data_IF_502279453302
#
_entry.id   IF_502279453302
#
_cell.length_a   1.000
_cell.length_b   1.000
_cell.length_c   1.000
_cell.angle_alpha   90.00
_cell.angle_beta   90.00
_cell.angle_gamma   90.00
#
_symmetry.space_group_name_H-M   'P 1'
#
loop_
_entity.id
_entity.type
_entity.pdbx_description
1 polymer ?
#
# COMPACT_ATOMS: atom_id res chain seq x y z
N UNK A 1 8.44 5.69 36.12
CA UNK A 1 6.62 5.38 36.33
C UNK A 1 5.82 6.34 35.96
N UNK A 2 5.01 6.02 35.49
CA UNK A 2 3.51 6.84 34.38
C UNK A 2 3.33 7.86 34.84
N UNK A 3 2.76 8.65 34.13
CA UNK A 3 2.53 9.75 34.75
C UNK A 3 1.25 9.96 35.48
N UNK A 4 0.92 11.07 36.53
CA UNK A 4 -0.19 11.48 37.42
C UNK A 4 -1.54 11.22 36.33
N UNK A 5 -2.52 10.64 37.13
CA UNK A 5 -4.00 10.83 36.69
C UNK A 5 -4.84 11.80 35.73
N UNK A 6 -4.03 13.05 36.72
CA UNK A 6 -4.19 14.39 36.52
C UNK A 6 -4.09 14.45 34.97
N UNK A 7 -2.61 14.44 35.19
CA UNK A 7 -1.53 14.76 33.67
C UNK A 7 -2.44 13.67 32.51
N UNK A 8 -2.63 12.49 33.08
CA UNK A 8 -3.13 11.25 31.51
C UNK A 8 -4.73 11.76 31.33
N UNK A 9 -5.50 12.61 31.81
CA UNK A 9 -6.82 13.06 31.34
C UNK A 9 -6.69 14.04 30.81
N UNK A 10 -5.80 14.94 31.12
CA UNK A 10 -5.36 16.12 30.20
C UNK A 10 -4.84 16.05 28.64
N UNK A 11 -3.63 14.91 28.89
CA UNK A 11 -3.42 14.27 27.48
C UNK A 11 -3.99 13.69 26.93
N UNK A 12 -4.99 12.64 27.10
CA UNK A 12 -6.47 12.26 27.02
C UNK A 12 -6.87 13.28 25.77
N UNK A 13 -7.57 13.87 26.88
CA UNK A 13 -8.27 15.27 26.50
C UNK A 13 -7.83 15.72 25.51
N UNK A 14 -7.11 16.16 25.35
CA UNK A 14 -6.29 17.06 24.25
C UNK A 14 -5.73 16.06 23.03
N UNK A 15 -5.31 14.68 23.50
CA UNK A 15 -5.71 13.94 21.83
C UNK A 15 -6.48 13.31 21.15
N UNK A 16 -7.72 13.34 22.01
CA UNK A 16 -9.12 13.04 21.62
C UNK A 16 -9.75 13.69 21.00
N UNK A 17 -9.72 15.03 21.20
CA UNK A 17 -10.10 16.49 20.84
C UNK A 17 -10.26 16.64 19.53
N UNK A 18 -8.95 15.66 18.88
CA UNK A 18 -8.49 15.68 17.24
C UNK A 18 -8.97 15.02 16.61
N UNK A 19 -9.89 13.45 17.48
CA UNK A 19 -10.01 12.12 16.70
C UNK A 19 -11.44 13.06 16.09
N UNK A 20 -12.04 12.05 14.98
CA UNK A 20 -13.39 11.63 14.28
C UNK A 20 -14.21 11.13 15.62
N UNK A 21 -15.42 11.08 15.48
CA UNK A 21 -16.70 10.24 16.27
C UNK A 21 -16.25 8.52 15.75
N UNK A 22 -16.62 7.56 16.61
CA UNK A 22 -16.40 6.46 15.81
C UNK A 22 -17.14 6.32 14.95
N UNK A 23 -18.45 6.43 14.41
CA UNK A 23 -19.71 6.42 13.03
C UNK A 23 -18.69 7.25 12.42
N UNK A 24 -17.97 8.18 12.27
CA UNK A 24 -17.58 8.73 11.43
C UNK A 24 -16.38 7.50 10.38
N UNK A 25 -15.55 7.25 11.80
CA UNK A 25 -14.25 5.89 10.72
C UNK A 25 -15.18 4.56 10.68
N UNK A 26 -16.17 4.05 11.18
CA UNK A 26 -17.21 3.40 10.68
C UNK A 26 -17.93 3.68 9.33
N UNK A 27 -18.18 4.98 9.16
CA UNK A 27 -18.45 5.30 7.79
C UNK A 27 -17.18 5.42 6.59
N UNK A 28 -16.28 5.67 6.85
CA UNK A 28 -14.69 5.69 6.03
C UNK A 28 -14.13 4.25 5.38
N UNK A 29 -14.75 3.80 5.88
CA UNK A 29 -14.67 1.92 5.72
C UNK A 29 -15.30 1.09 5.79
N UNK A 30 -16.73 1.86 5.67
CA UNK A 30 -17.58 0.79 5.81
C UNK A 30 -17.83 -0.25 4.49
N UNK A 31 -17.14 -0.04 3.24
CA UNK A 31 -16.84 -1.00 2.31
C UNK A 31 -15.87 -2.18 2.54
N UNK A 32 -15.49 -1.94 3.57
CA UNK A 32 -14.49 -3.11 4.37
C UNK A 32 -15.62 -4.24 5.27
N UNK A 33 -15.84 -5.15 3.96
CA UNK A 33 -17.07 -6.19 5.02
C UNK A 33 -16.44 -6.92 5.88
N UNK A 34 -15.07 -7.62 5.75
CA UNK A 34 -14.48 -7.90 6.87
C UNK A 34 -14.10 -7.07 8.27
N UNK A 35 -14.81 -7.42 9.59
CA UNK A 35 -15.52 -6.65 10.42
C UNK A 35 -13.91 -6.51 11.33
N UNK A 36 -13.18 -7.80 11.24
CA UNK A 36 -12.36 -8.07 11.91
C UNK A 36 -10.76 -7.00 11.28
N UNK A 37 -10.97 -7.04 10.15
CA UNK A 37 -9.71 -6.21 9.31
C UNK A 37 -10.38 -4.59 9.38
N UNK A 38 -11.51 -4.18 8.95
CA UNK A 38 -12.39 -3.17 9.47
C UNK A 38 -11.88 -2.10 10.80
N UNK A 39 -12.34 -3.03 11.73
CA UNK A 39 -11.48 -2.54 13.06
C UNK A 39 -10.13 -2.51 13.35
N UNK A 40 -9.58 -3.11 12.53
CA UNK A 40 -8.16 -2.79 12.39
C UNK A 40 -7.74 -1.73 11.99
N UNK A 41 -8.23 -1.40 10.61
CA UNK A 41 -7.73 -0.05 9.96
C UNK A 41 -7.61 0.99 11.01
N UNK A 42 -9.61 0.78 11.47
CA UNK A 42 -9.86 1.76 12.04
C UNK A 42 -9.09 2.27 13.43
N UNK A 43 -8.60 1.34 14.17
CA UNK A 43 -7.93 1.09 15.54
C UNK A 43 -6.48 1.53 15.02
N UNK A 44 -5.66 1.10 13.74
CA UNK A 44 -4.11 1.61 13.51
C UNK A 44 -4.58 3.35 12.64
N UNK A 45 -6.02 3.86 12.09
CA UNK A 45 -5.42 5.47 11.79
C UNK A 45 -6.01 6.48 13.15
N UNK A 46 -6.75 5.78 13.84
CA UNK A 46 -6.79 6.51 15.23
C UNK A 46 -5.80 6.46 16.10
N UNK A 47 -5.39 5.16 16.34
CA UNK A 47 -3.83 5.67 17.29
C UNK A 47 -2.30 6.37 16.18
N UNK A 48 -2.68 6.30 15.21
CA UNK A 48 -1.64 7.10 14.20
C UNK A 48 -1.56 8.62 14.31
N UNK A 49 -2.93 8.93 14.31
CA UNK A 49 -3.51 10.29 14.69
C UNK A 49 -3.51 10.72 16.23
N UNK A 50 -3.71 9.95 16.85
CA UNK A 50 -3.95 10.02 18.62
C UNK A 50 -2.13 10.60 18.49
N UNK A 51 -1.39 9.82 18.03
CA UNK A 51 0.13 9.84 18.53
C UNK A 51 0.65 10.72 17.74
N UNK A 52 0.18 11.23 16.72
CA UNK A 52 0.90 12.62 16.09
C UNK A 52 0.70 13.74 16.89
N UNK A 53 -0.54 14.27 17.88
CA UNK A 53 -1.10 14.72 18.24
C UNK A 53 -0.58 14.74 19.77
N UNK A 54 -0.12 13.70 20.08
CA UNK A 54 0.62 13.48 21.38
C UNK A 54 2.07 14.07 21.63
N UNK A 55 2.44 13.71 20.07
CA UNK A 55 3.85 14.32 20.14
C UNK A 55 3.83 15.90 19.65
N UNK A 56 2.72 15.96 18.82
CA UNK A 56 2.95 17.96 18.54
C UNK A 56 2.67 18.61 19.58
N UNK A 57 1.53 18.17 20.59
CA UNK A 57 1.46 18.79 22.03
C UNK A 57 2.94 18.74 23.03
N UNK A 58 3.78 17.89 22.91
CA UNK A 58 4.72 18.39 23.60
C UNK A 58 5.62 18.62 23.07
N UNK A 59 5.48 19.61 21.48
CA UNK A 59 6.47 20.12 20.78
C UNK A 59 7.83 19.32 20.40
N UNK A 60 7.85 17.57 19.98
CA UNK A 60 8.51 17.05 19.66
C UNK A 60 9.75 17.64 18.97
N UNK A 61 11.06 17.73 19.33
CA UNK A 61 12.37 18.06 18.93
C UNK A 61 13.04 16.76 18.37
N UNK A 62 14.17 17.32 17.60
CA UNK A 62 15.08 16.51 17.23
C UNK A 62 14.95 14.79 17.03
N UNK A 63 15.08 13.58 17.60
CA UNK A 63 14.91 12.34 17.85
C UNK A 63 13.48 12.03 18.04
N UNK A 64 12.80 12.58 19.11
CA UNK A 64 11.23 12.49 18.99
C UNK A 64 10.31 13.35 18.33
N UNK A 65 10.59 14.21 17.21
CA UNK A 65 9.75 14.43 15.71
C UNK A 65 10.34 13.26 14.59
N UNK A 66 11.61 13.00 14.63
CA UNK A 66 11.99 12.16 13.74
C UNK A 66 10.57 10.63 14.05
N UNK A 67 10.92 10.43 14.75
CA UNK A 67 10.36 9.13 15.47
C UNK A 67 8.58 9.08 14.83
N UNK A 68 8.19 10.39 15.59
CA UNK A 68 6.86 10.46 14.88
C UNK A 68 6.58 10.77 13.39
N UNK A 69 7.38 10.94 12.69
CA UNK A 69 7.12 11.45 11.44
C UNK A 69 7.62 10.29 10.77
N UNK A 70 8.38 9.23 11.21
CA UNK A 70 8.47 8.10 10.48
C UNK A 70 7.61 6.75 11.19
N UNK A 71 6.47 7.27 12.37
CA UNK A 71 5.56 6.33 12.79
C UNK A 71 4.48 6.34 11.94
N UNK A 72 4.60 7.71 11.51
CA UNK A 72 3.18 8.38 10.72
C UNK A 72 3.64 7.78 9.61
N UNK A 73 4.31 7.81 8.61
CA UNK A 73 4.37 7.44 7.35
C UNK A 73 4.50 6.46 7.28
N UNK A 74 4.70 4.94 7.94
CA UNK A 74 5.00 4.06 8.26
C UNK A 74 3.22 3.57 8.41
N UNK A 75 2.37 3.99 9.79
CA UNK A 75 1.52 3.78 9.58
C UNK A 75 0.07 4.01 8.60
N UNK A 76 0.61 4.94 7.86
CA UNK A 76 -0.38 5.39 7.02
C UNK A 76 -0.18 4.02 5.82
N UNK A 77 1.16 4.02 5.20
CA UNK A 77 1.67 2.97 4.34
C UNK A 77 0.51 2.01 4.32
N UNK A 78 0.96 1.36 5.46
CA UNK A 78 0.02 0.19 6.05
C UNK A 78 -1.12 0.34 5.72
N UNK A 79 -1.90 1.66 5.99
CA UNK A 79 -3.61 1.11 5.81
C UNK A 79 -3.80 1.88 4.38
N UNK A 80 -2.91 2.40 3.60
CA UNK A 80 -3.18 2.23 2.06
C UNK A 80 -2.80 0.59 1.68
N UNK A 81 -1.87 0.18 2.02
CA UNK A 81 -1.37 -1.35 1.39
C UNK A 81 -2.39 -2.11 1.95
N UNK A 82 -2.99 -1.94 2.68
CA UNK A 82 -3.93 -2.98 3.30
C UNK A 82 -5.24 -2.59 2.67
N UNK A 83 -5.89 -1.71 2.51
CA UNK A 83 -7.01 -0.96 1.71
C UNK A 83 -6.90 -1.67 0.39
N UNK A 84 -5.70 -1.26 -0.25
CA UNK A 84 -5.77 -1.45 -1.70
C UNK A 84 -5.70 -3.15 -1.87
N UNK A 85 -5.14 -3.46 -1.01
CA UNK A 85 -5.14 -4.97 -1.10
C UNK A 85 -6.38 -5.73 -0.76
N UNK A 86 -6.80 -5.28 -0.02
CA UNK A 86 -8.50 -5.89 0.24
C UNK A 86 -9.44 -5.35 -1.23
N UNK A 87 -9.19 -4.45 -1.68
CA UNK A 87 -10.47 -3.96 -2.43
C UNK A 87 -9.51 -4.49 -3.91
N UNK A 88 -8.75 -4.82 -4.31
CA UNK A 88 -8.38 -5.81 -5.65
C UNK A 88 -8.78 -7.44 -5.27
N UNK A 89 -8.54 -7.52 -3.96
CA UNK A 89 -8.99 -9.07 -3.94
C UNK A 89 -10.25 -9.82 -3.48
N UNK A 90 -11.10 -7.94 -3.27
CA UNK A 90 -12.68 -8.62 -2.57
C UNK A 90 -13.74 -8.53 -4.03
N UNK A 91 -13.19 -6.89 -4.46
CA UNK A 91 -14.05 -6.75 -5.93
C UNK A 91 -13.60 -6.67 -7.03
N UNK A 92 -12.34 -6.88 -7.14
CA UNK A 92 -11.84 -7.28 -8.93
C UNK A 92 -10.88 -7.67 -9.35
N UNK A 93 -11.59 -9.00 -8.44
CA UNK A 93 -10.67 -10.66 -9.00
C UNK A 93 -11.19 -11.45 -10.58
N UNK A 94 -12.63 -10.55 -10.69
CA UNK A 94 -12.58 -10.82 -12.73
C UNK A 94 -12.21 -9.93 -13.31
N UNK A 95 -11.14 -8.81 -12.78
CA UNK A 95 -10.51 -7.76 -14.07
C UNK A 95 -9.60 -8.69 -14.73
N UNK A 96 -9.09 -7.86 -15.97
CA UNK A 96 -7.97 -8.34 -16.71
C UNK A 96 -7.08 -8.00 -15.93
N UNK A 97 -7.29 -6.73 -15.36
CA UNK A 97 -6.27 -5.75 -14.95
C UNK A 97 -5.49 -6.56 -13.29
N UNK A 98 -6.32 -7.13 -12.77
CA UNK A 98 -6.01 -8.32 -11.89
C UNK A 98 -5.36 -9.65 -11.84
N UNK A 99 -6.01 -10.24 -13.28
CA UNK A 99 -5.23 -11.09 -13.69
C UNK A 99 -4.22 -11.05 -14.05
N UNK A 100 -3.57 -9.95 -14.94
CA UNK A 100 -1.96 -9.82 -15.40
C UNK A 100 -1.45 -9.20 -14.19
N UNK A 101 -1.84 -9.08 -13.04
CA UNK A 101 -1.10 -8.52 -11.39
C UNK A 101 -0.79 -9.69 -11.02
N UNK A 102 -1.58 -10.92 -11.50
CA UNK A 102 -1.23 -11.80 -10.80
C UNK A 102 -1.07 -13.19 -11.28
N UNK A 103 -0.66 -13.11 -12.96
CA UNK A 103 -0.33 -14.21 -13.05
C UNK A 103 0.71 -13.43 -14.14
N UNK A 104 2.13 -14.38 -14.51
CA UNK A 104 2.70 -14.29 -15.61
C UNK A 104 3.14 -15.42 -16.49
N UNK A 105 3.67 -15.20 -17.56
CA UNK A 105 3.82 -16.17 -18.15
C UNK A 105 5.15 -16.28 -18.43
N UNK A 106 5.36 -17.95 -18.11
CA UNK A 106 6.43 -18.92 -18.08
C UNK A 106 6.72 -19.77 -19.13
N UNK A 107 7.62 -20.14 -19.58
CA UNK A 107 8.30 -21.54 -20.64
C UNK A 107 8.15 -22.66 -19.86
N UNK A 108 7.19 -23.66 -20.13
CA UNK A 108 6.85 -24.42 -19.48
C UNK A 108 7.46 -25.56 -20.65
N UNK A 109 8.64 -26.42 -19.86
CA UNK A 109 9.36 -27.28 -20.85
C UNK A 109 8.31 -28.49 -21.43
N UNK A 110 8.54 -28.95 -22.62
CA UNK A 110 7.89 -29.94 -23.31
C UNK A 110 8.48 -31.15 -23.15
N UNK A 111 8.15 -32.23 -22.23
CA UNK A 111 8.42 -33.75 -21.77
C UNK A 111 8.39 -34.47 -23.34
N UNK A 112 9.70 -34.94 -23.79
CA UNK A 112 9.86 -35.46 -25.10
C UNK A 112 10.48 -36.91 -24.58
N UNK A 113 10.13 -37.49 -25.24
CA UNK A 113 10.50 -39.33 -24.74
C UNK A 113 12.58 -39.19 -25.67
N UNK A 114 13.06 -39.66 -24.52
CA UNK A 114 14.46 -39.62 -24.38
C UNK A 114 15.06 -39.68 -26.02
N UNK A 115 14.15 -40.89 -26.56
CA UNK A 115 15.04 -41.55 -27.92
C UNK A 115 14.90 -40.59 -28.96
N UNK A 116 13.64 -39.82 -29.21
CA UNK A 116 13.35 -38.28 -29.79
C UNK A 116 14.14 -37.01 -29.16
N UNK A 117 14.78 -37.00 -28.08
CA UNK A 117 15.33 -36.36 -27.97
C UNK A 117 16.67 -36.03 -28.48
N UNK A 118 17.57 -37.71 -28.17
CA UNK A 118 18.83 -37.48 -28.66
C UNK A 118 18.78 -37.18 -29.72
N UNK A 119 17.80 -37.87 -30.57
CA UNK A 119 17.13 -37.34 -32.06
C UNK A 119 17.61 -35.45 -32.36
N UNK A 120 17.24 -35.46 -31.44
CA UNK A 120 16.73 -33.69 -31.98
C UNK A 120 17.91 -32.86 -31.54
N UNK A 121 18.65 -33.28 -30.75
CA UNK A 121 19.60 -32.84 -30.11
C UNK A 121 21.26 -32.96 -31.38
N UNK A 122 21.33 -34.24 -31.94
CA UNK A 122 22.09 -34.60 -32.96
C UNK A 122 21.73 -33.60 -33.89
N UNK A 123 20.94 -33.64 -34.49
CA UNK A 123 20.40 -32.56 -35.41
C UNK A 123 20.56 -31.18 -35.62
N UNK A 124 20.26 -30.40 -34.27
CA UNK A 124 19.96 -29.06 -33.65
C UNK A 124 21.30 -28.66 -32.97
N UNK A 125 22.20 -28.34 -32.77
CA UNK A 125 23.32 -27.81 -32.24
C UNK A 125 23.60 -26.29 -32.16
N UNK A 126 23.11 -25.59 -30.90
CA UNK A 126 23.37 -24.49 -31.03
C UNK A 126 24.27 -23.82 -29.46
N UNK A 127 25.44 -23.25 -30.29
CA UNK A 127 26.17 -22.58 -28.92
C UNK A 127 26.94 -24.18 -28.06
N UNK A 128 26.86 -25.37 -28.61
CA UNK A 128 27.59 -26.22 -27.80
C UNK A 128 26.31 -26.41 -26.32
N UNK A 129 25.12 -26.02 -26.62
CA UNK A 129 23.95 -26.02 -25.62
C UNK A 129 23.33 -27.23 -25.75
N UNK A 130 22.31 -27.72 -25.23
CA UNK A 130 21.41 -28.68 -25.04
C UNK A 130 20.27 -27.92 -25.42
N UNK A 131 19.34 -28.25 -26.37
CA UNK A 131 18.13 -27.14 -27.02
C UNK A 131 16.95 -27.90 -26.08
N UNK A 132 16.31 -26.76 -25.68
CA UNK A 132 15.29 -27.41 -24.40
C UNK A 132 14.23 -26.59 -25.09
N UNK A 133 13.12 -27.41 -25.59
CA UNK A 133 12.32 -27.02 -26.31
C UNK A 133 10.64 -26.55 -24.97
N UNK A 134 10.43 -25.82 -25.19
CA UNK A 134 9.37 -25.02 -24.14
C UNK A 134 7.88 -24.35 -25.14
N UNK A 135 6.66 -24.71 -24.20
CA UNK A 135 5.87 -23.82 -25.03
C UNK A 135 5.57 -22.07 -24.02
N UNK A 136 5.10 -21.32 -24.09
CA UNK A 136 4.97 -20.27 -23.32
C UNK A 136 3.48 -20.84 -22.59
N UNK A 137 3.54 -21.05 -21.32
CA UNK A 137 2.16 -21.40 -20.44
C UNK A 137 2.14 -19.87 -19.12
N UNK A 138 1.07 -19.68 -18.81
CA UNK A 138 0.26 -19.14 -18.11
C UNK A 138 0.76 -19.49 -16.54
N UNK A 139 0.75 -18.86 -15.66
CA UNK A 139 0.92 -19.23 -14.36
C UNK A 139 0.81 -18.18 -13.45
N UNK A 140 -0.21 -18.80 -12.24
CA UNK A 140 -0.24 -17.55 -11.07
C UNK A 140 0.97 -17.39 -10.24
N UNK A 141 1.09 -16.01 -9.90
CA UNK A 141 2.32 -15.80 -8.93
C UNK A 141 2.18 -16.37 -7.71
N UNK A 142 3.14 -15.98 -6.79
CA UNK A 142 2.66 -16.67 -5.30
C UNK A 142 2.59 -15.14 -4.70
N UNK A 143 1.62 -15.27 -4.02
CA UNK A 143 1.18 -13.08 -3.54
C UNK A 143 1.85 -12.47 -2.82
N UNK A 144 2.81 -13.12 -1.86
CA UNK A 144 4.12 -12.72 -1.54
C UNK A 144 4.85 -12.08 -2.94
N UNK A 145 5.10 -13.08 -4.05
CA UNK A 145 5.84 -11.66 -5.05
C UNK A 145 5.40 -10.94 -5.62
N UNK A 146 3.37 -10.70 -5.50
CA UNK A 146 3.07 -9.15 -6.30
C UNK A 146 3.47 -8.24 -5.35
N UNK A 147 4.24 -7.08 -5.84
CA UNK A 147 4.58 -5.63 -5.28
C UNK A 147 3.41 -5.35 -5.16
N UNK A 148 3.65 -4.02 -4.15
CA UNK A 148 2.98 -3.27 -3.66
C UNK A 148 2.49 -1.97 -4.78
N UNK A 149 3.62 -1.67 -5.53
CA UNK A 149 3.69 -1.10 -6.24
C UNK A 149 2.78 -1.60 -7.72
N UNK A 150 2.80 -3.16 -7.62
CA UNK A 150 2.03 -3.48 -9.14
C UNK A 150 0.58 -3.36 -8.87
N UNK A 151 0.60 -3.67 -7.29
CA UNK A 151 -1.15 -3.53 -6.73
C UNK A 151 -1.71 -2.08 -6.85
N UNK A 152 -0.94 -1.06 -7.12
CA UNK A 152 -1.10 0.54 -7.31
C UNK A 152 -0.86 1.16 -8.48
N UNK A 153 -0.87 0.27 -9.00
CA UNK A 153 -0.56 0.64 -10.59
C UNK A 153 -1.88 0.15 -11.39
N UNK A 154 -2.43 -1.43 -10.92
CA UNK A 154 -3.64 -2.11 -11.13
C UNK A 154 -4.47 -1.42 -10.69
N UNK A 155 -4.77 -0.78 -9.62
CA UNK A 155 -6.35 0.67 -9.22
C UNK A 155 -6.06 1.44 -9.94
N UNK A 156 -4.57 1.62 -10.40
CA UNK A 156 -4.90 2.90 -11.51
C UNK A 156 -5.17 2.44 -12.77
N UNK A 157 -4.94 1.36 -13.81
CA UNK A 157 -5.61 0.73 -14.11
C UNK A 157 -6.83 0.73 -14.63
N UNK A 158 -7.63 -0.33 -13.28
CA UNK A 158 -9.06 -0.20 -13.01
C UNK A 158 -9.61 0.98 -12.84
N UNK A 159 -8.80 2.35 -12.58
CA UNK A 159 -9.58 3.62 -12.05
C UNK A 159 -10.16 3.66 -10.57
N UNK A 160 -9.37 2.99 -9.76
CA UNK A 160 -9.63 2.99 -8.28
C UNK A 160 -8.89 4.45 -7.98
N UNK A 161 -7.82 4.27 -8.73
CA UNK A 161 -6.93 5.76 -8.20
C UNK A 161 -6.75 5.83 -8.67
N UNK A 162 -6.43 7.51 -9.20
CA UNK A 162 -6.17 8.68 -10.19
C UNK A 162 -6.03 9.86 -9.73
N UNK A 163 -5.54 10.72 -10.55
CA UNK A 163 -5.03 11.71 -10.36
C UNK A 163 -6.29 12.88 -10.21
N UNK A 164 -5.97 13.75 -9.24
CA UNK A 164 -6.98 14.82 -8.83
C UNK A 164 -6.44 16.15 -8.50
N UNK A 165 -7.16 16.97 -8.78
CA UNK A 165 -7.22 18.73 -8.34
C UNK A 165 -6.89 19.34 -6.91
N UNK A 166 -6.36 19.48 -6.59
CA UNK A 166 -5.93 20.04 -4.50
C UNK A 166 -6.72 21.34 -4.55
N UNK A 167 -6.74 21.91 -3.49
CA UNK A 167 -7.70 23.28 -3.06
C UNK A 167 -6.90 24.19 -4.06
N UNK A 168 -5.30 24.17 -4.06
CA UNK A 168 -4.26 24.96 -4.38
C UNK A 168 -4.18 24.91 -6.13
N UNK A 169 -5.12 24.20 -7.02
CA UNK A 169 -5.39 24.22 -8.33
C UNK A 169 -4.11 23.33 -9.05
N UNK A 170 -3.29 22.31 -7.78
CA UNK A 170 -2.09 21.46 -8.16
C UNK A 170 -2.84 20.12 -8.80
N UNK A 171 -2.38 19.48 -9.61
CA UNK A 171 -2.58 18.18 -9.98
C UNK A 171 -1.56 17.00 -9.36
N UNK A 172 -2.10 16.52 -8.55
CA UNK A 172 -1.85 15.22 -7.75
C UNK A 172 -1.81 14.15 -8.31
N UNK A 173 -0.73 13.13 -8.49
CA UNK A 173 -0.96 11.95 -8.85
C UNK A 173 -1.04 11.00 -7.77
N UNK A 174 -1.93 10.55 -7.26
CA UNK A 174 -2.47 9.98 -5.77
C UNK A 174 -1.27 8.47 -5.57
N UNK A 175 -1.72 7.84 -6.89
CA UNK A 175 -0.71 5.90 -6.97
C UNK A 175 0.55 6.68 -6.71
N UNK A 176 1.08 7.55 -7.21
CA UNK A 176 2.49 7.55 -7.23
C UNK A 176 3.02 8.09 -6.07
N UNK A 177 2.41 8.92 -5.06
CA UNK A 177 2.14 9.69 -4.05
C UNK A 177 2.15 8.66 -3.33
N UNK A 178 1.30 7.50 -3.12
CA UNK A 178 0.93 6.09 -2.25
C UNK A 178 2.21 5.13 -2.27
N UNK A 179 2.55 5.08 -3.19
CA UNK A 179 4.05 4.14 -4.25
C UNK A 179 4.94 4.65 -3.09
N UNK A 180 4.96 6.12 -3.18
CA UNK A 180 6.33 6.85 -2.71
C UNK A 180 6.20 6.62 -0.86
N UNK A 181 5.24 6.59 -0.26
CA UNK A 181 4.88 6.49 1.22
C UNK A 181 5.12 4.83 1.60
N UNK A 182 5.07 3.83 0.81
CA UNK A 182 5.37 2.63 0.97
C UNK A 182 6.97 2.65 0.50
N UNK A 183 7.41 2.92 -0.69
CA UNK A 183 9.32 3.01 -0.54
C UNK A 183 9.36 3.86 0.66
N UNK A 184 9.45 4.83 1.60
CA UNK A 184 10.02 5.39 2.54
C UNK A 184 9.45 4.35 3.48
N UNK A 185 8.47 3.83 4.08
CA UNK A 185 8.56 2.78 4.53
C UNK A 185 9.55 1.75 4.91
N UNK A 186 9.36 1.16 3.52
CA UNK A 186 10.91 0.45 3.40
C UNK A 186 12.15 0.96 3.25
N UNK A 187 12.34 1.71 3.41
CA UNK A 187 13.43 2.42 3.11
C UNK A 187 14.23 3.46 4.70
N UNK A 188 13.23 3.16 5.62
CA UNK A 188 13.97 3.49 7.00
C UNK A 188 14.92 2.59 7.46
N UNK A 189 16.09 3.02 6.46
CA UNK A 189 17.40 2.49 6.90
C UNK A 189 18.08 3.65 7.58
N UNK A 190 18.89 3.61 8.34
CA UNK A 190 19.87 4.55 9.16
C UNK A 190 20.67 5.11 8.12
N UNK A 191 21.25 4.08 6.70
CA UNK A 191 22.10 4.46 6.10
C UNK A 191 21.58 5.35 4.74
N UNK A 192 20.22 5.01 4.46
CA UNK A 192 19.26 5.80 3.53
C UNK A 192 19.05 6.91 3.70
N UNK A 193 18.61 7.36 5.37
CA UNK A 193 18.54 8.39 6.16
C UNK A 193 19.49 9.71 5.97
N UNK A 194 20.63 9.09 5.77
CA UNK A 194 21.78 10.58 5.88
C UNK A 194 21.71 11.40 4.49
N UNK A 195 20.94 10.79 3.32
CA UNK A 195 20.62 11.55 2.40
C UNK A 195 19.39 12.45 2.10
N UNK A 196 18.23 12.21 3.22
CA UNK A 196 17.50 12.68 3.16
C UNK A 196 16.85 13.32 3.91
N UNK A 197 16.94 15.09 4.02
CA UNK A 197 16.44 15.91 5.20
C UNK A 197 15.37 15.87 5.68
N UNK A 198 15.07 16.21 7.21
CA UNK A 198 13.82 15.97 8.10
C UNK A 198 12.90 16.93 7.73
N UNK A 199 13.01 17.87 6.79
CA UNK A 199 12.51 18.33 6.36
C UNK A 199 11.04 17.95 5.22
N UNK A 200 11.92 17.10 4.50
CA UNK A 200 11.25 16.92 3.62
C UNK A 200 10.32 15.23 4.01
N UNK A 201 10.74 14.82 4.94
CA UNK A 201 10.02 13.74 5.58
C UNK A 201 8.90 14.18 6.78
N UNK A 202 8.64 15.31 6.98
CA UNK A 202 7.90 16.16 7.51
C UNK A 202 6.79 16.46 6.51
N UNK A 203 7.32 16.92 5.76
CA UNK A 203 5.84 16.71 4.37
C UNK A 203 5.82 16.04 4.16
N UNK A 204 6.61 14.96 3.84
CA UNK A 204 5.81 13.24 3.35
C UNK A 204 4.66 12.78 4.81
N UNK A 205 5.26 12.90 5.89
CA UNK A 205 4.21 12.29 6.53
C UNK A 205 2.96 12.92 6.64
N UNK A 206 2.83 14.17 6.53
CA UNK A 206 1.55 15.31 6.53
C UNK A 206 0.92 15.22 5.19
N UNK A 207 1.63 14.90 4.31
CA UNK A 207 0.54 14.48 2.84
C UNK A 207 0.13 12.90 3.01
N UNK A 208 1.05 12.04 3.40
CA UNK A 208 0.28 10.87 3.94
C UNK A 208 -0.85 10.75 5.00
N UNK A 209 -1.28 11.02 5.55
CA UNK A 209 -2.06 11.65 6.60
C UNK A 209 -3.50 12.78 5.09
N UNK A 210 -2.78 13.56 4.83
CA UNK A 210 -4.08 14.61 3.75
C UNK A 210 -4.57 13.65 2.69
N UNK A 211 -3.88 12.47 1.99
CA UNK A 211 -4.02 11.60 1.11
C UNK A 211 -4.96 10.51 1.70
N UNK A 212 -4.99 10.57 2.95
CA UNK A 212 -6.19 9.45 3.42
C UNK A 212 -7.88 9.73 3.39
N UNK A 213 -8.30 10.84 3.21
CA UNK A 213 -9.73 11.14 2.35
C UNK A 213 -9.95 11.24 1.22
N UNK A 214 -8.98 11.63 -0.12
CA UNK A 214 -9.04 11.45 -1.35
C UNK A 214 -9.30 10.00 -1.40
N UNK A 215 -7.96 9.08 -1.20
CA UNK A 215 -8.34 7.91 -1.33
C UNK A 215 -9.42 7.23 -0.92
N UNK A 216 -10.00 6.99 -0.03
CA UNK A 216 -10.98 6.78 0.71
C UNK A 216 -12.33 7.06 -0.64
N UNK A 217 -12.24 8.45 -0.48
CA UNK A 217 -13.33 8.90 -1.51
C UNK A 217 -12.98 8.23 -2.95
N UNK A 218 -12.22 8.00 -3.38
CA UNK A 218 -11.96 7.38 -4.80
C UNK A 218 -12.57 6.03 -5.14
N UNK A 219 -11.87 5.05 -3.74
CA UNK A 219 -12.31 3.85 -3.54
C UNK A 219 -13.60 4.08 -3.23
N UNK A 220 -14.66 4.08 -2.94
CA UNK A 220 -15.85 4.42 -2.67
C UNK A 220 -16.58 4.98 -3.78
N UNK A 221 -16.46 6.11 -4.64
CA UNK A 221 -16.81 6.20 -5.37
C UNK A 221 -17.07 5.62 -6.84
N UNK A 222 -15.50 4.81 -6.94
CA UNK A 222 -15.63 3.60 -8.14
C UNK A 222 -15.99 2.70 -7.67
N UNK A 223 -16.43 2.00 -6.16
CA UNK A 223 -16.96 1.03 -6.22
C UNK A 223 -18.56 1.19 -6.27
N UNK A 224 -18.97 2.56 -5.69
CA UNK A 224 -20.54 2.65 -6.16
C UNK A 224 -20.58 2.75 -7.76
N UNK A 225 -19.95 3.67 -8.43
CA UNK A 225 -19.75 3.60 -9.83
C UNK A 225 -19.74 2.14 -10.64
N UNK A 226 -19.16 1.10 -10.04
CA UNK A 226 -18.92 -0.24 -10.89
C UNK A 226 -20.17 -1.24 -10.23
N UNK A 227 -21.14 -0.35 -9.05
CA UNK A 227 -22.49 -1.15 -8.58
C UNK A 227 -21.78 -2.70 -7.73
N UNK A 228 -20.56 -2.07 -7.10
CA UNK A 228 -19.75 -3.24 -5.93
C UNK A 228 -19.68 -3.16 -5.01
N UNK A 229 -20.15 -1.75 -4.42
CA UNK A 229 -20.59 -1.03 -3.29
C UNK A 229 -21.96 -0.38 -2.94
#
# INVERSE_FOLDING_TARGET
>A
MPFTNEIKKEIYKYCENHLADDAWYENQFDFILDEAMKKRLISEFKATRFAYKLYEGLEAENENLLFEVRNQIISYATIYEAVIHYVLYNYYQDTEQFHDMTHHTIPIKISIPEDKQKKLQQELLHDNKEIATFYYGEKKKEEKQIRFDDKCITAKNIGLLHDFENSKGQIIDLPSEIIEFYWYRNGIHLIAEQRKGIQYELELSKRAYRRMQPFIEQIKSKLVEDGKY
#
